data_IF_237764907094
#
_entry.id   IF_237764907094
#
_cell.length_a   1.000
_cell.length_b   1.000
_cell.length_c   1.000
_cell.angle_alpha   90.00
_cell.angle_beta   90.00
_cell.angle_gamma   90.00
#
_symmetry.space_group_name_H-M   'P 1'
#
loop_
_entity.id
_entity.type
_entity.pdbx_description
1 polymer ?
#
# COMPACT_ATOMS: atom_id res chain seq x y z
N UNK A 1 -4.38 -12.38 -11.98
CA UNK A 1 -5.53 -11.37 -11.08
C UNK A 1 -5.15 -11.90 -10.08
N UNK A 2 -5.19 -13.13 -8.92
CA UNK A 2 -5.71 -13.35 -7.58
C UNK A 2 -4.56 -13.16 -7.26
N UNK A 3 -3.22 -13.04 -7.95
CA UNK A 3 -1.82 -12.88 -7.00
C UNK A 3 -1.58 -11.07 -7.19
N UNK A 4 -2.47 -10.20 -7.87
CA UNK A 4 -1.89 -9.32 -7.67
C UNK A 4 -3.06 -8.51 -6.60
N UNK A 5 -4.49 -8.63 -6.57
CA UNK A 5 -5.26 -8.47 -5.60
C UNK A 5 -4.92 -9.00 -4.13
N UNK A 6 -4.13 -10.16 -4.32
CA UNK A 6 -3.93 -10.44 -2.65
C UNK A 6 -2.27 -9.49 -2.10
N UNK A 7 -1.40 -9.35 -3.46
CA UNK A 7 -0.30 -8.68 -2.66
C UNK A 7 -0.89 -7.04 -2.32
N UNK A 8 -1.86 -6.74 -2.71
CA UNK A 8 -2.95 -5.11 -2.54
C UNK A 8 -3.36 -5.09 -1.01
N UNK A 9 -3.95 -6.75 -0.81
CA UNK A 9 -4.86 -6.81 0.66
C UNK A 9 -4.04 -7.65 1.86
N UNK A 10 -3.01 -8.16 1.36
CA UNK A 10 -2.24 -9.45 2.50
C UNK A 10 -1.67 -8.68 3.86
N UNK A 11 -1.58 -7.44 3.71
CA UNK A 11 -0.76 -6.67 4.72
C UNK A 11 -1.69 -6.29 5.67
N UNK A 12 -3.02 -5.62 4.94
CA UNK A 12 -4.49 -5.41 5.72
C UNK A 12 -4.57 -6.74 6.62
N UNK A 13 -5.05 -7.44 5.59
CA UNK A 13 -5.25 -9.16 6.56
C UNK A 13 -4.31 -9.65 7.50
N UNK A 14 -3.22 -9.52 7.33
CA UNK A 14 -2.15 -9.98 8.58
C UNK A 14 -2.38 -8.68 9.77
N UNK A 15 -2.57 -8.05 9.95
CA UNK A 15 -2.91 -6.67 10.66
C UNK A 15 -4.12 -6.95 11.19
N UNK A 16 -5.82 -7.21 10.68
CA UNK A 16 -6.20 -7.47 11.20
C UNK A 16 -6.88 -9.06 11.73
N UNK A 17 -6.12 -10.15 11.73
CA UNK A 17 -5.61 -11.22 11.69
C UNK A 17 -4.78 -11.40 13.21
N UNK A 18 -4.14 -10.51 13.54
CA UNK A 18 -2.65 -10.50 14.77
C UNK A 18 -3.68 -10.23 16.06
N UNK A 19 -2.81 -11.13 17.05
CA UNK A 19 -3.46 -10.73 18.16
C UNK A 19 -4.42 -9.89 19.18
N UNK A 20 -3.91 -8.52 18.59
CA UNK A 20 -4.10 -7.59 18.46
C UNK A 20 -5.08 -6.95 17.96
N UNK A 21 -5.28 -7.03 16.88
CA UNK A 21 -6.64 -7.05 15.57
C UNK A 21 -6.32 -5.39 15.54
N UNK A 22 -7.36 -4.79 14.94
CA UNK A 22 -7.46 -2.82 14.60
C UNK A 22 -7.30 -2.57 16.01
N UNK A 23 -6.26 -1.93 15.84
CA UNK A 23 -5.78 -0.90 17.11
C UNK A 23 -5.83 0.56 17.09
N UNK A 24 -5.89 1.08 15.51
CA UNK A 24 -6.24 2.26 15.27
C UNK A 24 -7.38 2.96 15.81
N UNK A 25 -8.32 2.16 15.70
CA UNK A 25 -9.90 2.56 16.43
C UNK A 25 -10.14 2.39 17.67
N UNK A 26 -8.86 1.77 18.44
CA UNK A 26 -8.76 1.91 19.85
C UNK A 26 -8.87 2.55 21.09
N UNK A 27 -9.76 3.14 21.61
CA UNK A 27 -9.59 4.38 22.16
C UNK A 27 -9.09 4.64 23.81
N UNK A 28 -9.00 2.90 24.51
CA UNK A 28 -8.69 2.87 25.91
C UNK A 28 -7.42 2.28 26.03
N UNK A 29 -6.93 1.34 25.20
CA UNK A 29 -5.83 0.34 25.89
C UNK A 29 -4.41 0.82 24.54
N UNK A 30 -4.66 0.92 23.15
CA UNK A 30 -3.79 0.26 21.86
C UNK A 30 -3.08 1.91 21.68
N UNK A 31 -3.89 3.06 22.37
CA UNK A 31 -3.25 4.49 21.68
C UNK A 31 -1.86 4.60 22.44
N UNK A 32 -1.68 4.50 23.27
CA UNK A 32 -0.45 4.94 24.47
C UNK A 32 0.71 4.03 24.55
N UNK A 33 0.00 2.29 23.90
CA UNK A 33 1.20 1.20 24.35
C UNK A 33 1.73 0.92 23.17
N UNK A 34 0.49 0.85 22.23
CA UNK A 34 0.84 0.49 20.32
C UNK A 34 0.80 1.74 19.62
N UNK A 35 1.05 2.82 19.30
CA UNK A 35 1.09 3.74 18.49
C UNK A 35 1.50 3.58 17.61
N UNK A 36 3.12 2.92 17.51
CA UNK A 36 3.80 2.49 16.31
C UNK A 36 3.13 2.02 15.66
N UNK A 37 2.06 0.47 16.12
CA UNK A 37 1.21 -0.32 15.62
C UNK A 37 0.13 0.04 15.31
N UNK A 38 -0.54 1.51 15.75
CA UNK A 38 -1.74 1.61 15.26
C UNK A 38 -1.20 2.75 14.18
N UNK A 39 0.26 3.31 13.85
CA UNK A 39 0.27 4.58 12.35
C UNK A 39 0.70 3.28 11.53
N UNK A 40 1.33 2.45 11.93
CA UNK A 40 1.84 1.39 10.65
C UNK A 40 0.76 0.63 9.68
N UNK A 41 -0.54 0.53 10.80
CA UNK A 41 -2.13 -0.02 10.58
C UNK A 41 -2.55 1.22 9.83
N UNK A 42 -2.26 2.33 10.20
CA UNK A 42 -2.84 3.34 9.41
C UNK A 42 -2.41 3.39 7.72
N UNK A 43 -0.72 3.06 7.87
CA UNK A 43 0.12 3.55 6.56
C UNK A 43 -0.40 2.10 5.42
N UNK A 44 -0.81 1.14 5.99
CA UNK A 44 -1.43 -0.36 5.39
C UNK A 44 -2.78 -0.28 5.35
N UNK A 45 -3.01 0.31 5.83
CA UNK A 45 -4.68 0.87 5.07
C UNK A 45 -4.85 1.75 3.62
N UNK A 46 -4.10 2.83 3.85
CA UNK A 46 -3.84 4.20 3.03
C UNK A 46 -3.59 3.31 2.17
N UNK A 47 -2.08 2.90 1.65
CA UNK A 47 -1.91 2.28 0.48
C UNK A 47 -2.55 1.02 -0.20
N UNK A 48 -3.47 -0.05 0.67
CA UNK A 48 -4.32 -0.64 0.49
C UNK A 48 -5.34 -0.11 -0.17
N UNK A 49 -6.16 1.15 0.54
CA UNK A 49 -7.31 2.23 0.15
C UNK A 49 -6.93 2.42 -1.80
N UNK A 50 -5.60 3.14 -1.53
CA UNK A 50 -5.12 3.38 -3.02
C UNK A 50 -5.33 2.26 -4.10
N UNK A 51 -4.69 1.50 -3.91
CA UNK A 51 -3.96 0.02 -4.39
C UNK A 51 -5.08 -0.43 -5.26
N UNK A 52 -6.02 -0.58 -4.21
CA UNK A 52 -7.58 -1.16 -4.30
C UNK A 52 -8.35 -0.87 -5.28
N UNK A 53 -8.16 0.66 -5.15
CA UNK A 53 -9.02 1.74 -5.81
C UNK A 53 -8.86 1.62 -7.42
N UNK A 54 -7.19 1.36 -7.62
CA UNK A 54 -6.55 1.41 -9.30
C UNK A 54 -7.09 0.03 -9.60
N UNK A 55 -7.14 -1.03 -8.74
CA UNK A 55 -7.13 -2.23 -9.15
C UNK A 55 -8.34 -2.66 -9.66
N UNK A 56 -9.56 -1.68 -8.91
CA UNK A 56 -10.91 -2.12 -9.35
C UNK A 56 -11.19 -1.27 -10.37
N UNK A 57 -10.95 -0.37 -10.63
CA UNK A 57 -10.92 0.30 -11.67
C UNK A 57 -10.62 0.46 -12.64
N UNK A 58 -9.48 -0.12 -13.15
CA UNK A 58 -8.61 -0.02 -14.05
C UNK A 58 -7.82 -1.49 -14.43
N UNK A 59 -7.62 -2.42 -13.67
CA UNK A 59 -6.96 -3.46 -13.88
C UNK A 59 -8.13 -5.09 -13.73
N UNK A 60 -8.96 -4.60 -13.09
CA UNK A 60 -10.15 -5.71 -12.65
C UNK A 60 -11.26 -5.35 -14.10
N UNK A 61 -11.03 -5.36 -15.44
CA UNK A 61 -11.99 -4.50 -16.07
C UNK A 61 -11.34 -4.80 -17.47
N UNK A 62 -12.06 -5.08 -18.67
CA UNK A 62 -11.31 -5.67 -19.85
C UNK A 62 -11.36 -4.20 -20.62
N UNK A 63 -12.07 -3.30 -20.55
CA UNK A 63 -12.08 -2.31 -21.18
C UNK A 63 -12.51 -0.71 -20.26
N UNK A 64 -12.07 0.12 -20.98
CA UNK A 64 -12.57 1.40 -19.83
C UNK A 64 -14.20 1.81 -19.66
N UNK A 65 -14.93 1.30 -20.80
CA UNK A 65 -16.25 1.26 -20.69
C UNK A 65 -17.34 0.17 -19.71
N UNK A 66 -16.42 -0.75 -19.64
CA UNK A 66 -16.95 -2.02 -18.63
C UNK A 66 -17.62 -1.55 -17.21
N UNK A 67 -18.30 -2.47 -16.61
CA UNK A 67 -19.09 -2.00 -15.47
C UNK A 67 -17.22 -2.69 -14.30
N UNK A 68 -17.37 -1.93 -13.17
CA UNK A 68 -16.48 -2.34 -11.87
C UNK A 68 -17.43 -3.65 -11.64
N UNK A 69 -16.32 -4.63 -11.13
CA UNK A 69 -16.85 -6.07 -10.26
C UNK A 69 -17.81 -5.72 -9.34
N UNK A 70 -19.11 -5.94 -9.36
CA UNK A 70 -19.75 -5.50 -8.22
C UNK A 70 -19.17 -5.88 -6.59
N UNK A 71 -18.35 -7.30 -6.69
CA UNK A 71 -17.63 -7.38 -5.34
C UNK A 71 -16.39 -6.48 -5.08
N UNK A 72 -15.92 -6.13 -5.63
CA UNK A 72 -15.00 -4.88 -5.83
C UNK A 72 -15.15 -3.42 -5.36
N UNK A 73 -16.43 -3.34 -5.86
CA UNK A 73 -16.95 -1.83 -5.76
C UNK A 73 -17.76 -1.74 -4.57
N UNK A 74 -17.97 -3.27 -4.26
CA UNK A 74 -18.61 -2.84 -2.58
C UNK A 74 -17.28 -3.09 -1.62
N UNK A 75 -16.21 -4.04 -1.68
CA UNK A 75 -15.44 -3.77 -0.92
C UNK A 75 -14.33 -2.32 -0.93
N UNK A 76 -14.43 -1.31 -2.53
CA UNK A 76 -13.65 -0.41 -2.16
C UNK A 76 -14.55 1.04 -1.39
N UNK A 77 -15.86 0.87 -1.65
CA UNK A 77 -16.70 2.02 -1.27
C UNK A 77 -17.50 1.75 0.01
N UNK A 78 -18.33 0.64 0.22
CA UNK A 78 -18.76 0.10 1.52
C UNK A 78 -17.57 -0.66 2.58
N UNK A 79 -16.27 -0.82 2.22
CA UNK A 79 -15.62 -1.39 3.17
C UNK A 79 -14.62 -0.02 3.11
N UNK A 80 -13.54 -0.59 2.27
CA UNK A 80 -12.12 0.28 2.24
C UNK A 80 -12.17 1.74 2.00
N UNK A 81 -13.26 2.59 2.50
CA UNK A 81 -13.63 4.07 2.48
C UNK A 81 -14.02 4.46 3.47
N UNK A 82 -14.35 3.46 4.73
CA UNK A 82 -14.50 3.49 5.98
C UNK A 82 -13.30 4.04 6.78
N UNK A 83 -13.65 4.97 7.66
CA UNK A 83 -12.01 5.94 8.41
C UNK A 83 -11.73 4.81 9.18
N UNK A 84 -10.41 4.64 9.06
CA UNK A 84 -9.81 3.79 10.15
C UNK A 84 -9.99 3.66 11.69
N UNK A 85 -10.39 5.27 12.15
CA UNK A 85 -10.33 5.47 13.04
C UNK A 85 -11.48 5.18 13.56
N UNK A 86 -12.78 4.73 12.69
CA UNK A 86 -14.30 4.89 13.38
C UNK A 86 -14.51 3.66 14.20
N UNK A 87 -14.28 3.41 15.45
CA UNK A 87 -15.21 2.55 16.18
C UNK A 87 -16.33 1.93 16.60
N UNK A 88 -17.22 3.11 16.46
CA UNK A 88 -18.65 3.03 15.98
C UNK A 88 -19.54 2.29 14.38
N UNK A 89 -20.51 2.30 14.55
CA UNK A 89 -20.88 1.85 13.05
C UNK A 89 -21.54 3.05 11.91
N UNK A 90 -20.52 2.45 11.31
CA UNK A 90 -19.74 1.71 10.71
C UNK A 90 -18.48 1.73 11.18
N UNK A 91 -18.04 0.25 11.93
CA UNK A 91 -16.90 0.19 12.93
C UNK A 91 -15.62 0.14 11.79
N UNK A 92 -14.49 0.66 11.12
CA UNK A 92 -13.28 0.11 10.62
C UNK A 92 -13.22 -1.50 10.83
N UNK A 93 -13.00 -1.57 11.51
CA UNK A 93 -12.57 -3.45 11.60
C UNK A 93 -13.52 -4.31 11.08
N UNK A 94 -14.69 -3.65 11.39
CA UNK A 94 -15.69 -4.68 10.65
C UNK A 94 -16.34 -4.41 9.32
N UNK A 95 -15.96 -3.06 8.96
CA UNK A 95 -16.42 -2.85 7.03
C UNK A 95 -14.86 -3.42 6.59
N UNK A 96 -13.63 -3.66 7.38
CA UNK A 96 -12.45 -4.22 6.55
C UNK A 96 -12.48 -5.44 6.50
N UNK A 97 -13.33 -5.63 7.21
CA UNK A 97 -13.46 -7.61 7.22
C UNK A 97 -14.35 -7.81 6.01
N UNK A 98 -15.53 -7.43 6.16
CA UNK A 98 -16.71 -7.37 4.98
C UNK A 98 -16.22 -6.88 3.55
N UNK A 99 -14.92 -6.02 3.60
CA UNK A 99 -14.20 -5.88 2.46
C UNK A 99 -13.01 -7.21 1.95
N UNK A 100 -12.79 -7.11 2.76
CA UNK A 100 -11.56 -8.46 2.42
C UNK A 100 -12.75 -9.93 2.08
N UNK A 101 -13.93 -10.18 2.51
CA UNK A 101 -14.60 -10.94 2.20
C UNK A 101 -15.36 -11.07 0.67
N UNK A 102 -15.52 -9.59 0.33
CA UNK A 102 -15.89 -9.22 -1.47
C UNK A 102 -14.83 -9.84 -1.64
N UNK A 103 -13.40 -9.24 -1.74
CA UNK A 103 -11.97 -9.79 -2.76
C UNK A 103 -12.01 -10.87 -2.82
N UNK A 104 -12.50 -12.21 -1.46
CA UNK A 104 -12.16 -13.06 -1.80
C UNK A 104 -13.71 -13.42 -2.48
N UNK A 105 -14.67 -13.21 -3.03
CA UNK A 105 -15.81 -13.56 -3.68
C UNK A 105 -15.28 -13.33 -5.00
N UNK A 106 -14.68 -12.14 -5.17
CA UNK A 106 -14.30 -11.42 -6.50
C UNK A 106 -12.81 -12.75 -6.95
N UNK A 107 -12.02 -13.02 -6.21
CA UNK A 107 -11.20 -14.25 -7.18
C UNK A 107 -11.86 -15.81 -6.94
N UNK A 108 -12.88 -15.62 -6.12
CA UNK A 108 -13.71 -17.42 -6.91
C UNK A 108 -14.31 -16.75 -8.15
N UNK A 109 -14.35 -15.46 -8.29
CA UNK A 109 -15.61 -15.23 -9.61
C UNK A 109 -14.49 -15.29 -10.63
N UNK A 110 -13.27 -15.44 -10.60
CA UNK A 110 -11.82 -15.37 -11.91
C UNK A 110 -12.10 -17.08 -12.14
N UNK A 111 -12.12 -17.88 -10.92
CA UNK A 111 -12.03 -19.24 -11.14
C UNK A 111 -13.25 -19.85 -11.99
N UNK A 112 -14.73 -19.15 -12.03
CA UNK A 112 -15.54 -19.48 -12.59
C UNK A 112 -15.83 -19.02 -13.91
N UNK A 113 -14.86 -18.11 -14.32
CA UNK A 113 -14.98 -17.19 -15.66
C UNK A 113 -15.26 -16.01 -15.73
N UNK A 114 -16.35 -15.69 -14.40
CA UNK A 114 -17.28 -14.29 -14.54
C UNK A 114 -16.61 -13.55 -13.68
N UNK A 115 -15.48 -13.00 -13.48
CA UNK A 115 -15.13 -12.51 -12.95
C UNK A 115 -14.30 -11.55 -14.62
N UNK A 116 -13.55 -10.48 -14.42
CA UNK A 116 -12.28 -9.78 -15.21
C UNK A 116 -11.34 -9.89 -14.56
N UNK A 117 -10.27 -9.90 -15.60
CA UNK A 117 -8.91 -9.27 -15.08
C UNK A 117 -8.06 -9.13 -16.47
N UNK A 118 -7.54 -7.68 -16.46
CA UNK A 118 -7.22 -7.92 -17.36
C UNK A 118 -5.75 -6.26 -17.10
N UNK A 119 -4.81 -6.72 -17.65
CA UNK A 119 -3.41 -6.16 -17.14
C UNK A 119 -2.48 -6.11 -18.39
N UNK A 120 -2.85 -5.02 -19.15
CA UNK A 120 -1.91 -4.68 -20.56
C UNK A 120 -0.49 -3.46 -19.87
N UNK A 121 -0.14 -2.74 -20.84
CA UNK A 121 1.40 -2.39 -20.57
C UNK A 121 0.74 -0.79 -20.26
N UNK A 122 -0.54 -0.38 -20.41
CA UNK A 122 -0.73 0.88 -19.99
C UNK A 122 -1.21 0.42 -18.82
N UNK A 123 -1.96 -0.23 -17.91
CA UNK A 123 -2.24 -0.51 -16.85
C UNK A 123 -0.87 -0.94 -15.95
N UNK A 124 0.17 -1.46 -16.48
CA UNK A 124 1.38 -1.37 -15.39
C UNK A 124 1.92 -0.03 -15.78
N UNK A 125 2.00 0.46 -16.68
CA UNK A 125 2.05 2.00 -16.67
C UNK A 125 1.68 2.95 -15.85
N UNK A 126 -0.24 2.65 -15.85
CA UNK A 126 -0.46 3.56 -14.32
C UNK A 126 -0.33 2.98 -13.16
N UNK A 127 -0.05 1.79 -12.53
CA UNK A 127 0.14 1.42 -11.64
C UNK A 127 1.47 1.80 -11.15
N UNK A 128 2.48 1.72 -11.88
CA UNK A 128 4.33 2.29 -11.38
C UNK A 128 3.28 3.73 -10.78
N UNK A 129 2.60 4.59 -11.65
CA UNK A 129 2.35 6.06 -12.12
C UNK A 129 1.99 6.52 -10.49
N UNK A 130 0.70 5.61 -10.16
CA UNK A 130 -0.16 5.33 -8.95
C UNK A 130 0.79 5.17 -8.28
N UNK A 131 1.55 4.79 -7.72
CA UNK A 131 2.90 4.01 -6.74
C UNK A 131 3.53 5.12 -6.66
N UNK A 132 4.49 5.84 -7.08
CA UNK A 132 5.17 6.93 -7.71
C UNK A 132 4.57 7.90 -7.31
N UNK A 133 2.98 8.34 -7.65
CA UNK A 133 2.47 9.43 -7.45
C UNK A 133 2.16 10.18 -5.93
N UNK A 134 1.87 11.11 -5.84
CA UNK A 134 1.45 12.01 -4.89
C UNK A 134 0.59 11.22 -3.86
N UNK A 135 0.03 10.41 -4.01
CA UNK A 135 -0.79 10.05 -2.97
C UNK A 135 -0.27 8.54 -2.57
N UNK A 136 0.74 8.21 -3.00
CA UNK A 136 1.58 7.02 -2.22
C UNK A 136 2.98 7.56 -2.35
N UNK A 137 3.90 6.77 -2.97
CA UNK A 137 5.78 7.31 -2.13
C UNK A 137 5.84 8.70 -2.43
N UNK A 138 5.05 10.08 -2.89
CA UNK A 138 5.16 11.50 -3.07
C UNK A 138 4.02 11.83 -1.80
N UNK A 139 2.99 10.93 -1.17
CA UNK A 139 2.68 11.37 0.18
C UNK A 139 3.60 11.08 1.74
N UNK A 140 4.16 9.41 1.58
CA UNK A 140 5.16 9.12 2.18
C UNK A 140 6.45 9.98 2.53
N UNK A 141 7.21 10.54 1.19
CA UNK A 141 7.85 11.36 1.89
C UNK A 141 7.59 12.85 2.57
N UNK A 142 6.44 13.86 1.35
CA UNK A 142 5.41 14.60 2.36
C UNK A 142 5.48 14.60 4.36
N UNK A 143 5.14 13.35 4.40
CA UNK A 143 5.02 13.07 5.56
C UNK A 143 6.06 13.16 6.60
N UNK A 144 7.74 12.91 6.08
CA UNK A 144 8.85 13.33 6.23
C UNK A 144 9.53 14.66 6.21
N UNK A 145 8.90 15.86 5.18
CA UNK A 145 9.47 16.58 4.19
C UNK A 145 9.98 17.62 5.82
N UNK A 146 9.55 17.62 6.92
CA UNK A 146 10.16 18.76 7.84
C UNK A 146 10.24 17.57 9.18
N UNK A 147 10.73 16.60 9.19
CA UNK A 147 11.28 16.02 9.63
C UNK A 147 12.17 16.34 11.19
N UNK A 148 12.47 17.46 10.87
CA UNK A 148 14.01 17.77 11.73
C UNK A 148 12.99 18.92 12.43
N UNK A 149 12.02 19.55 12.32
CA UNK A 149 11.28 20.71 13.05
C UNK A 149 9.76 20.21 13.46
N UNK A 150 9.88 18.92 13.63
CA UNK A 150 8.69 18.12 14.23
C UNK A 150 9.29 17.36 15.38
N UNK A 151 8.30 17.59 16.69
CA UNK A 151 8.34 16.86 17.92
C UNK A 151 8.80 15.11 17.54
N UNK A 152 9.43 14.50 18.37
CA UNK A 152 10.52 13.51 17.81
C UNK A 152 9.38 12.23 18.26
N UNK A 153 7.93 12.15 18.76
CA UNK A 153 6.87 11.52 19.09
C UNK A 153 6.08 11.46 17.95
N UNK A 154 6.06 12.30 16.97
CA UNK A 154 5.19 12.64 15.77
C UNK A 154 6.01 12.09 14.74
N UNK A 155 7.16 12.58 14.80
CA UNK A 155 8.27 11.52 13.68
C UNK A 155 8.49 10.11 13.51
N UNK A 156 8.42 9.79 14.91
CA UNK A 156 7.87 8.49 15.22
C UNK A 156 6.88 7.55 14.72
N UNK A 157 5.54 8.60 14.97
CA UNK A 157 3.84 7.75 14.49
C UNK A 157 4.30 8.04 12.70
N UNK A 158 5.23 8.88 11.97
CA UNK A 158 4.88 9.29 10.97
C UNK A 158 6.09 7.60 9.85
N UNK A 159 7.36 7.90 10.39
CA UNK A 159 8.07 7.01 10.13
C UNK A 159 6.98 5.55 10.60
N UNK A 160 6.70 4.64 11.09
CA UNK A 160 5.37 3.67 11.30
C UNK A 160 4.80 3.83 10.29
N UNK A 161 4.00 4.94 10.07
CA UNK A 161 2.90 5.06 9.36
C UNK A 161 3.35 4.94 7.35
N UNK A 162 5.16 5.76 7.34
CA UNK A 162 5.92 4.86 6.09
C UNK A 162 6.07 3.81 6.04
N UNK A 163 6.31 3.01 7.06
CA UNK A 163 6.56 1.62 7.36
C UNK A 163 5.25 0.64 6.66
N UNK A 164 4.22 1.42 6.80
CA UNK A 164 2.97 0.23 6.61
C UNK A 164 2.86 0.66 5.29
N UNK A 165 2.73 1.93 4.66
CA UNK A 165 2.81 1.94 3.14
C UNK A 165 3.63 1.36 2.09
N UNK A 166 4.61 1.01 2.68
CA UNK A 166 6.08 0.67 1.69
C UNK A 166 5.53 -0.98 1.64
N UNK A 167 5.52 -1.06 3.04
CA UNK A 167 4.97 -2.56 3.07
C UNK A 167 3.46 -3.49 1.53
N UNK A 168 2.97 -2.77 1.85
CA UNK A 168 1.98 -2.43 0.35
C UNK A 168 2.85 -2.43 -0.68
N UNK A 169 3.09 -1.41 -1.25
CA UNK A 169 4.01 -1.14 -1.97
C UNK A 169 4.57 -1.91 -2.34
N UNK A 170 5.59 -2.63 -1.32
CA UNK A 170 6.72 -3.38 -1.89
C UNK A 170 5.95 -4.96 -2.56
N UNK A 171 4.62 -5.36 -1.75
CA UNK A 171 4.66 -6.64 -1.81
C UNK A 171 3.17 -6.45 -3.37
N UNK A 172 2.91 -5.02 -3.54
CA UNK A 172 2.34 -4.91 -5.14
C UNK A 172 3.30 -4.94 -6.52
N UNK A 173 4.45 -4.55 -6.04
CA UNK A 173 5.24 -3.88 -7.18
C UNK A 173 6.02 -5.31 -7.25
N UNK A 174 6.58 -6.32 -6.36
CA UNK A 174 6.72 -7.60 -6.63
C UNK A 174 6.09 -8.24 -7.03
N UNK A 175 4.51 -8.52 -6.67
CA UNK A 175 3.97 -9.36 -7.89
C UNK A 175 3.66 -8.73 -9.35
N UNK A 176 3.80 -7.19 -9.58
CA UNK A 176 3.95 -6.67 -10.62
C UNK A 176 4.88 -7.55 -11.49
N UNK A 177 6.41 -7.40 -11.10
CA UNK A 177 7.06 -7.59 -11.45
C UNK A 177 7.01 -9.28 -11.97
N UNK A 178 6.37 -10.09 -11.01
CA UNK A 178 6.50 -11.43 -11.19
C UNK A 178 5.39 -11.89 -12.25
N UNK A 179 4.45 -11.39 -11.88
CA UNK A 179 3.46 -11.58 -13.08
C UNK A 179 4.04 -11.28 -14.71
N UNK A 180 4.96 -9.94 -14.05
CA UNK A 180 5.09 -9.02 -15.88
C UNK A 180 6.67 -9.01 -15.88
N UNK A 181 7.71 -9.56 -16.46
CA UNK A 181 8.64 -9.31 -15.85
C UNK A 181 9.43 -8.44 -16.95
N UNK A 182 8.75 -8.09 -18.40
CA UNK A 182 8.54 -7.26 -18.90
C UNK A 182 8.90 -6.07 -18.57
N UNK A 183 8.44 -5.52 -17.30
CA UNK A 183 8.81 -4.29 -16.32
C UNK A 183 9.99 -4.01 -16.60
N UNK A 184 11.12 -5.13 -16.10
CA UNK A 184 12.16 -5.10 -16.18
C UNK A 184 13.05 -5.12 -17.29
N UNK A 185 12.24 -5.25 -18.41
CA UNK A 185 13.50 -4.89 -19.75
C UNK A 185 14.29 -3.38 -19.76
N UNK A 186 15.10 -3.99 -20.63
CA UNK A 186 15.97 -2.57 -21.18
C UNK A 186 16.90 -1.97 -19.92
N UNK A 187 17.34 -2.66 -19.17
CA UNK A 187 18.48 -2.40 -18.23
C UNK A 187 17.65 -2.08 -17.10
N UNK A 188 16.34 -1.98 -16.36
CA UNK A 188 15.37 -2.09 -15.74
C UNK A 188 15.62 -3.39 -14.12
N UNK A 189 15.75 -4.06 -14.93
CA UNK A 189 16.54 -5.30 -13.82
C UNK A 189 17.27 -4.77 -12.90
N UNK A 190 17.99 -4.10 -12.55
CA UNK A 190 18.95 -3.27 -11.61
C UNK A 190 17.86 -2.55 -10.87
N UNK A 191 17.33 -1.45 -11.66
CA UNK A 191 17.08 -0.56 -11.10
C UNK A 191 15.16 -1.17 -10.05
N UNK A 192 14.76 -2.55 -10.71
CA UNK A 192 13.93 -2.95 -10.17
C UNK A 192 14.52 -3.59 -8.67
N UNK A 193 15.61 -4.30 -8.71
CA UNK A 193 16.55 -4.85 -7.45
C UNK A 193 16.85 -3.82 -6.73
N UNK A 194 16.76 -2.61 -6.78
CA UNK A 194 17.66 -1.68 -6.02
C UNK A 194 16.21 -1.13 -5.12
N UNK A 195 15.01 -0.75 -6.04
CA UNK A 195 13.98 -0.37 -5.64
C UNK A 195 13.14 -1.45 -4.33
N UNK A 196 13.24 -2.71 -4.69
CA UNK A 196 13.27 -3.89 -3.84
C UNK A 196 14.44 -4.06 -2.28
N UNK A 197 15.34 -3.50 -2.63
CA UNK A 197 16.32 -3.68 -1.24
C UNK A 197 15.69 -2.27 -0.28
N UNK A 198 15.57 -0.79 -1.18
CA UNK A 198 15.60 -0.01 -0.14
C UNK A 198 13.93 -0.07 0.54
N UNK A 199 12.90 -0.53 -0.59
CA UNK A 199 11.85 -0.50 0.13
C UNK A 199 11.64 -1.85 1.70
N UNK A 200 12.49 -2.49 1.57
CA UNK A 200 13.31 -3.84 2.41
C UNK A 200 13.88 -3.22 3.49
N UNK A 201 14.66 -2.42 3.49
CA UNK A 201 15.24 -1.53 4.43
C UNK A 201 15.01 -0.61 5.05
N UNK A 202 13.61 0.03 4.52
CA UNK A 202 12.54 0.69 5.24
C UNK A 202 11.47 -0.43 6.02
N UNK A 203 11.34 -1.14 5.22
CA UNK A 203 10.33 -1.99 6.03
C UNK A 203 11.04 -2.84 7.64
N UNK A 204 12.06 -3.14 7.43
CA UNK A 204 12.72 -3.07 8.46
C UNK A 204 13.80 -2.71 9.40
N UNK A 205 13.15 -1.21 9.04
CA UNK A 205 13.71 -0.06 9.77
C UNK A 205 13.16 -0.23 11.38
N UNK A 206 13.89 -0.58 12.46
CA UNK A 206 13.77 -0.35 13.95
C UNK A 206 14.73 0.04 15.04
N UNK A 207 14.57 1.76 14.81
CA UNK A 207 15.31 2.08 15.78
C UNK A 207 14.86 2.10 17.14
N UNK A 208 15.49 1.84 18.11
CA UNK A 208 14.96 1.42 19.58
C UNK A 208 14.45 2.79 19.52
N UNK A 209 14.86 4.21 19.12
CA UNK A 209 14.25 5.26 19.79
C UNK A 209 14.93 6.42 18.46
N UNK A 210 13.74 7.51 18.25
CA UNK A 210 13.74 8.49 17.17
C UNK A 210 14.29 9.80 18.16
N UNK A 211 15.04 10.54 17.58
CA UNK A 211 15.01 12.12 17.88
C UNK A 211 15.05 12.83 16.20
N UNK A 212 15.23 13.84 16.88
CA UNK A 212 15.39 15.21 15.96
C UNK A 212 17.27 15.20 15.11
N UNK A 213 17.91 14.33 15.68
CA UNK A 213 19.26 14.39 15.93
C UNK A 213 19.87 13.28 15.88
N UNK A 214 19.03 12.01 16.36
CA UNK A 214 19.44 10.89 15.94
C UNK A 214 18.10 9.85 15.49
N UNK A 215 18.52 9.09 14.46
CA UNK A 215 17.22 8.61 13.52
C UNK A 215 16.46 9.31 13.11
N UNK A 216 16.95 10.66 13.28
CA UNK A 216 15.57 11.77 12.66
C UNK A 216 15.09 11.18 10.92
N UNK A 217 14.83 10.46 10.38
CA UNK A 217 14.45 10.07 9.53
C UNK A 217 14.78 10.14 8.19
N UNK A 218 15.82 10.91 8.60
CA UNK A 218 16.65 10.99 7.16
C UNK A 218 17.19 9.92 6.15
N UNK A 219 17.60 8.90 6.56
CA UNK A 219 17.72 7.38 5.87
C UNK A 219 16.49 7.04 5.19
N UNK A 220 15.33 7.12 6.10
CA UNK A 220 14.32 6.76 5.12
C UNK A 220 13.69 7.63 4.49
N UNK A 221 13.86 8.81 4.23
CA UNK A 221 13.53 10.08 3.43
C UNK A 221 14.37 9.63 1.88
N UNK A 222 15.84 9.07 2.21
CA UNK A 222 16.61 9.30 1.52
C UNK A 222 16.36 7.81 0.64
N UNK A 223 16.21 6.60 1.14
CA UNK A 223 15.49 5.29 0.86
C UNK A 223 14.03 5.37 -0.09
N UNK A 224 13.25 6.36 0.10
CA UNK A 224 12.18 6.84 -0.39
C UNK A 224 12.10 7.43 -2.03
N UNK A 225 13.43 8.23 -1.65
CA UNK A 225 13.07 9.16 -3.21
C UNK A 225 14.40 8.06 -3.96
N UNK A 226 15.09 7.07 -3.83
CA UNK A 226 15.74 6.34 -4.41
C UNK A 226 14.72 5.52 -4.59
N UNK A 227 13.62 4.88 -3.91
CA UNK A 227 12.89 3.82 -4.89
C UNK A 227 12.14 4.80 -5.14
N UNK A 228 11.70 5.80 -5.37
CA UNK A 228 10.60 6.64 -6.37
C UNK A 228 11.47 6.88 -7.45
N UNK A 229 12.64 7.43 -7.36
CA UNK A 229 13.59 7.41 -8.92
C UNK A 229 13.91 6.30 -9.25
N UNK A 230 13.93 5.12 -8.81
CA UNK A 230 14.48 3.71 -9.41
C UNK A 230 12.44 3.45 -10.00
N UNK A 231 11.65 3.76 -9.46
CA UNK A 231 10.53 2.98 -9.77
C UNK A 231 10.07 4.39 -11.05
N UNK A 232 10.15 5.25 -11.07
CA UNK A 232 9.90 5.88 -11.95
C UNK A 232 10.76 6.18 -13.56
N UNK A 233 11.93 5.72 -13.23
CA UNK A 233 12.74 5.09 -13.76
C UNK A 233 12.36 3.80 -15.21
N UNK A 234 11.46 3.40 -13.98
CA UNK A 234 10.85 2.20 -14.74
C UNK A 234 9.50 2.36 -15.81
N UNK A 235 8.77 3.25 -15.12
CA UNK A 235 7.66 3.78 -15.27
C UNK A 235 7.72 4.30 -16.93
N UNK A 236 8.64 4.89 -17.25
CA UNK A 236 8.99 5.83 -18.24
C UNK A 236 9.31 5.07 -18.86
N UNK A 237 9.68 4.11 -19.17
CA UNK A 237 10.51 3.17 -19.91
C UNK A 237 9.25 2.17 -20.33
N UNK A 238 8.08 2.41 -20.04
CA UNK A 238 6.95 1.54 -20.61
C UNK A 238 6.46 2.47 -21.15
N UNK A 239 6.58 4.09 -21.74
CA UNK A 239 6.26 4.90 -22.49
C UNK A 239 6.59 4.34 -24.20
N UNK A 240 5.89 4.18 -24.86
CA UNK A 240 5.74 3.87 -25.70
C UNK A 240 5.35 5.12 -27.17
#
# INVERSE_FOLDING_TARGET
>A
GKLLVDSVTNQLRREMGSTFGWTMNDIVFNRFVLDNRAYRQYGVYHATRVLMDLYSTQIAKLGSNDRESEFLYQARLNGFAVDPRSFMFPSAEGSYKKALKQVEEYKKSLDTGKGTYNCRTDDLYAALNTVVGENMLGYALGLLADAQDIPFYTLDNRIYEVQGMVLVIRDFVKALYDLYPEIAQKNNAENMAAAMQFMNDICTYDPMYITSSFNSGELIISYLMFTKNRLEDIRDSLRI
#
